data_IF_415713968796
#
_entry.id   IF_415713968796
#
_cell.length_a   1.000
_cell.length_b   1.000
_cell.length_c   1.000
_cell.angle_alpha   90.00
_cell.angle_beta   90.00
_cell.angle_gamma   90.00
#
_symmetry.space_group_name_H-M   'P 1'
#
loop_
_entity.id
_entity.type
_entity.pdbx_description
1 polymer ?
#
# COMPACT_ATOMS: atom_id res chain seq x y z
N UNK A 1 35.39 -19.03 40.01
CA UNK A 1 34.37 -19.37 39.82
C UNK A 1 33.96 -18.39 38.53
N UNK A 2 33.28 -18.83 37.56
CA UNK A 2 33.42 -17.83 35.79
C UNK A 2 31.63 -18.51 36.60
N UNK A 3 31.16 -16.47 36.56
CA UNK A 3 30.17 -16.36 36.91
C UNK A 3 29.02 -16.59 35.19
N UNK A 4 28.31 -17.54 35.04
CA UNK A 4 27.43 -18.05 34.02
C UNK A 4 26.61 -16.83 33.90
N UNK A 5 26.85 -16.31 32.70
CA UNK A 5 26.24 -15.47 32.08
C UNK A 5 24.53 -16.08 31.70
N UNK A 6 23.39 -15.51 32.34
CA UNK A 6 22.28 -15.80 32.20
C UNK A 6 21.57 -14.92 31.55
N UNK A 7 21.45 -15.83 30.02
CA UNK A 7 21.02 -14.94 29.02
C UNK A 7 19.42 -15.13 29.17
N UNK A 8 18.78 -14.00 29.79
CA UNK A 8 17.75 -14.27 30.42
C UNK A 8 17.02 -14.32 29.15
N UNK A 9 15.53 -15.53 28.69
CA UNK A 9 14.68 -16.42 27.36
C UNK A 9 14.93 -15.08 26.17
N UNK A 10 16.07 -14.98 25.21
CA UNK A 10 16.17 -14.13 24.08
C UNK A 10 14.93 -14.76 23.60
N UNK A 11 13.71 -13.68 23.37
CA UNK A 11 12.63 -13.87 22.46
C UNK A 11 13.38 -14.67 21.16
N UNK A 12 12.91 -15.42 20.38
CA UNK A 12 13.69 -16.22 19.14
C UNK A 12 13.46 -15.51 18.15
N UNK A 13 14.27 -14.65 16.97
CA UNK A 13 14.00 -14.01 16.52
C UNK A 13 12.73 -13.95 15.55
N UNK A 14 12.11 -13.36 15.19
CA UNK A 14 10.71 -12.99 14.84
C UNK A 14 11.02 -13.13 13.06
N UNK A 15 10.46 -14.61 12.34
CA UNK A 15 10.45 -15.22 11.60
C UNK A 15 9.80 -14.63 10.37
N UNK A 16 8.55 -13.80 10.98
CA UNK A 16 7.31 -13.43 9.97
C UNK A 16 8.27 -12.05 9.20
N UNK A 17 7.66 -12.03 7.94
CA UNK A 17 8.63 -11.08 7.17
C UNK A 17 7.62 -10.40 6.37
N UNK A 18 7.31 -9.30 5.66
CA UNK A 18 6.84 -8.61 4.44
C UNK A 18 8.05 -8.12 3.71
N UNK A 19 7.97 -9.05 2.43
CA UNK A 19 8.85 -8.43 1.09
C UNK A 19 8.57 -6.98 0.78
N UNK A 20 9.30 -5.97 0.81
CA UNK A 20 8.28 -4.91 -0.26
C UNK A 20 9.48 -4.35 -1.55
N UNK A 21 8.50 -4.18 -2.22
CA UNK A 21 9.29 -3.67 -3.63
C UNK A 21 8.35 -2.72 -3.94
N UNK A 22 9.30 -1.85 -3.72
CA UNK A 22 8.89 -0.24 -3.81
C UNK A 22 9.73 0.33 -4.96
N UNK A 23 9.27 1.65 -5.65
CA UNK A 23 9.49 2.27 -6.70
C UNK A 23 11.33 3.06 -6.46
N UNK A 24 12.01 3.18 -7.49
CA UNK A 24 12.95 3.93 -7.16
C UNK A 24 13.51 5.37 -6.50
N UNK A 25 12.38 5.44 -6.25
CA UNK A 25 12.26 6.73 -5.65
C UNK A 25 11.63 7.12 -4.26
N UNK A 26 11.23 6.20 -3.80
CA UNK A 26 10.73 5.87 -2.73
C UNK A 26 11.27 6.55 -1.32
N UNK A 27 10.51 7.40 -0.60
CA UNK A 27 11.05 7.95 0.40
C UNK A 27 10.26 7.50 1.78
N UNK A 28 9.40 7.21 1.75
CA UNK A 28 8.17 6.91 2.93
C UNK A 28 8.46 5.65 4.06
N UNK A 29 9.69 5.06 4.13
CA UNK A 29 9.73 3.74 4.38
C UNK A 29 9.90 3.65 5.86
N UNK A 30 9.99 4.61 7.07
CA UNK A 30 9.29 5.04 8.08
C UNK A 30 7.97 5.08 8.13
N UNK A 31 7.11 5.56 7.55
CA UNK A 31 5.81 5.25 7.38
C UNK A 31 5.21 4.16 7.00
N UNK A 32 5.71 3.29 6.23
CA UNK A 32 5.24 1.71 6.10
C UNK A 32 5.55 1.41 7.19
N UNK A 33 6.41 1.17 8.40
CA UNK A 33 6.79 0.47 9.54
C UNK A 33 5.76 0.99 10.70
N UNK A 34 5.28 1.94 10.60
CA UNK A 34 4.02 2.84 11.33
C UNK A 34 3.00 1.82 11.58
N UNK A 35 2.68 1.11 10.14
CA UNK A 35 1.62 0.39 9.99
C UNK A 35 1.80 -1.45 10.40
N UNK A 36 3.14 -1.68 11.20
CA UNK A 36 3.85 -3.20 10.90
C UNK A 36 3.44 -3.35 12.63
N UNK A 37 3.30 -4.39 12.90
CA UNK A 37 3.30 -4.86 14.76
C UNK A 37 4.67 -4.83 14.78
N UNK A 38 5.17 -5.01 16.12
CA UNK A 38 6.93 -4.68 16.65
C UNK A 38 7.25 -6.30 16.25
N UNK A 39 6.65 -7.38 16.05
CA UNK A 39 7.07 -8.93 15.77
C UNK A 39 6.90 -9.71 14.31
N UNK A 40 6.93 -8.20 13.61
CA UNK A 40 6.20 -8.36 12.40
C UNK A 40 7.88 -7.13 11.39
N UNK A 41 8.68 -8.30 10.31
CA UNK A 41 9.89 -7.59 9.88
C UNK A 41 9.63 -7.02 8.06
N UNK A 42 10.23 -5.58 7.97
CA UNK A 42 10.01 -5.35 6.44
C UNK A 42 11.23 -5.55 5.94
N UNK A 43 10.99 -5.96 4.75
CA UNK A 43 12.25 -6.26 3.87
C UNK A 43 12.19 -5.57 2.49
N UNK A 44 12.91 -4.45 2.25
CA UNK A 44 12.68 -3.54 1.45
C UNK A 44 13.85 -3.90 0.73
N UNK A 45 13.22 -3.64 -1.02
CA UNK A 45 14.00 -3.55 -1.85
C UNK A 45 14.06 -2.01 -3.49
N UNK A 46 14.17 -1.55 -4.00
CA UNK A 46 13.96 -1.00 -4.72
C UNK A 46 13.91 -1.34 -5.51
N UNK A 47 13.26 -0.73 -7.28
CA UNK A 47 13.05 -1.25 -8.59
C UNK A 47 14.27 -0.21 -8.89
N UNK A 48 15.29 -0.86 -10.29
CA UNK A 48 16.24 -0.34 -10.65
C UNK A 48 16.00 1.80 -11.28
N UNK A 49 16.68 2.41 -10.69
CA UNK A 49 16.26 3.98 -11.06
C UNK A 49 16.30 4.16 -12.15
N UNK A 50 15.08 5.24 -12.48
CA UNK A 50 14.76 5.66 -14.17
C UNK A 50 14.79 7.18 -14.12
N UNK A 51 15.61 7.73 -14.92
CA UNK A 51 15.32 9.29 -15.21
C UNK A 51 14.33 10.26 -15.48
N UNK A 52 13.28 9.30 -16.11
CA UNK A 52 11.54 9.73 -16.31
C UNK A 52 11.18 10.08 -15.85
N UNK A 53 10.19 11.32 -15.59
CA UNK A 53 9.66 11.98 -14.47
C UNK A 53 8.61 11.23 -14.72
N UNK A 54 7.58 11.24 -13.32
CA UNK A 54 6.57 10.75 -13.01
C UNK A 54 5.03 11.24 -14.10
N UNK A 55 5.11 10.36 -14.99
CA UNK A 55 4.00 10.40 -16.45
C UNK A 55 3.31 8.68 -16.59
N UNK A 56 3.23 8.89 -17.42
CA UNK A 56 2.33 7.29 -17.70
C UNK A 56 3.31 6.17 -18.23
N UNK A 57 4.83 7.23 -18.86
CA UNK A 57 5.64 5.91 -19.60
C UNK A 57 6.50 5.71 -18.44
N UNK A 58 6.47 6.43 -17.25
CA UNK A 58 7.39 6.26 -15.79
C UNK A 58 6.99 5.19 -15.12
N UNK A 59 5.30 5.21 -15.07
CA UNK A 59 4.31 4.21 -14.41
C UNK A 59 4.76 3.24 -14.70
N UNK A 60 4.39 2.75 -16.28
CA UNK A 60 4.49 1.58 -17.05
C UNK A 60 5.86 1.17 -16.61
N UNK A 61 7.00 2.31 -16.64
CA UNK A 61 8.33 1.46 -16.22
C UNK A 61 8.41 0.54 -14.93
N UNK A 62 7.71 1.38 -13.65
CA UNK A 62 7.99 0.65 -12.90
C UNK A 62 7.19 -0.58 -12.73
N UNK A 63 6.18 -0.91 -13.71
CA UNK A 63 5.56 -1.89 -13.79
C UNK A 63 6.39 -3.01 -14.33
N UNK A 64 7.21 -3.19 -15.10
CA UNK A 64 8.24 -3.71 -15.59
C UNK A 64 8.55 -5.12 -15.16
N UNK A 65 8.18 -6.16 -16.04
CA UNK A 65 7.98 -7.56 -15.30
C UNK A 65 9.73 -8.12 -15.07
N UNK A 66 9.95 -7.52 -15.67
CA UNK A 66 12.02 -8.00 -15.35
C UNK A 66 12.58 -7.33 -14.34
N UNK A 67 12.14 -6.09 -14.04
CA UNK A 67 12.87 -5.39 -13.07
C UNK A 67 12.11 -5.93 -11.61
N UNK A 68 10.37 -6.22 -11.51
CA UNK A 68 9.64 -6.57 -10.62
C UNK A 68 10.10 -8.22 -10.38
N UNK A 69 10.20 -9.04 -11.36
CA UNK A 69 11.17 -10.34 -11.00
C UNK A 69 12.66 -10.07 -10.44
N UNK A 70 12.76 -9.23 -10.51
CA UNK A 70 14.37 -9.29 -9.75
C UNK A 70 14.43 -8.40 -8.57
N UNK A 71 13.80 -7.63 -8.76
CA UNK A 71 13.68 -7.11 -7.11
C UNK A 71 12.63 -8.21 -6.13
N UNK A 72 11.20 -8.57 -6.52
CA UNK A 72 11.18 -9.54 -5.89
C UNK A 72 11.99 -10.83 -5.80
N UNK A 73 13.00 -11.35 -6.34
CA UNK A 73 14.24 -12.34 -5.51
C UNK A 73 15.24 -11.64 -4.65
N UNK A 74 15.06 -10.30 -4.88
CA UNK A 74 16.23 -9.70 -4.06
C UNK A 74 15.65 -9.57 -2.08
N UNK A 75 13.99 -9.83 -2.45
CA UNK A 75 13.87 -9.48 -0.60
C UNK A 75 13.16 -10.52 -0.70
N UNK A 76 13.32 -11.92 -1.11
CA UNK A 76 12.83 -13.57 -1.02
C UNK A 76 14.12 -13.71 -0.27
N UNK A 77 15.31 -13.52 -0.13
CA UNK A 77 16.29 -14.06 0.86
C UNK A 77 15.94 -14.39 2.22
N UNK A 78 15.36 -13.09 2.65
CA UNK A 78 15.16 -13.43 4.56
C UNK A 78 13.73 -14.50 4.51
N UNK A 79 13.08 -14.83 3.53
CA UNK A 79 12.29 -15.78 3.55
C UNK A 79 11.01 -14.86 3.83
N UNK A 80 10.28 -14.05 3.80
CA UNK A 80 9.06 -13.46 3.86
C UNK A 80 7.43 -14.12 3.54
N UNK A 81 6.81 -14.28 4.13
CA UNK A 81 5.87 -14.55 4.06
C UNK A 81 4.64 -14.21 2.97
N UNK A 82 5.10 -12.92 2.44
CA UNK A 82 4.54 -12.17 1.41
C UNK A 82 4.76 -11.09 0.97
N UNK A 83 5.15 -11.14 -0.38
CA UNK A 83 5.51 -9.72 -1.01
C UNK A 83 4.46 -8.94 -1.42
N UNK A 84 4.53 -7.39 -1.09
CA UNK A 84 4.24 -6.51 -1.40
C UNK A 84 4.57 -5.66 -2.56
N UNK A 85 4.34 -5.37 -3.69
CA UNK A 85 4.38 -4.19 -4.37
C UNK A 85 3.91 -3.29 -4.24
N UNK A 86 5.00 -1.88 -3.79
CA UNK A 86 4.35 -0.78 -2.34
C UNK A 86 4.53 0.55 -3.83
N UNK A 87 3.89 0.13 -5.33
CA UNK A 87 3.77 1.55 -6.14
C UNK A 87 2.78 1.65 -6.69
N UNK A 88 1.89 2.88 -6.22
CA UNK A 88 0.24 2.52 -6.97
C UNK A 88 0.47 2.84 -8.34
N UNK A 89 0.97 3.88 -9.01
CA UNK A 89 1.06 3.92 -10.53
C UNK A 89 1.10 2.92 -11.39
N UNK A 90 2.62 2.28 -10.89
CA UNK A 90 2.86 0.51 -11.69
C UNK A 90 1.97 -0.37 -11.22
N UNK A 91 1.38 -0.02 -10.24
CA UNK A 91 0.12 -1.24 -10.35
C UNK A 91 -1.34 -0.79 -11.07
N UNK A 92 -1.54 -0.18 -11.47
CA UNK A 92 -2.93 0.41 -12.24
C UNK A 92 -2.67 0.96 -13.43
N UNK A 93 -1.53 1.37 -13.75
CA UNK A 93 -1.35 1.81 -15.20
C UNK A 93 -1.73 0.90 -16.69
N UNK A 94 -1.63 -0.41 -16.17
CA UNK A 94 -2.12 -1.26 -17.34
C UNK A 94 -3.46 -1.79 -16.69
N UNK A 95 -4.28 -1.65 -16.54
CA UNK A 95 -5.41 -1.91 -15.98
C UNK A 95 -5.26 -3.27 -14.91
N UNK A 96 -6.72 -3.69 -14.60
CA UNK A 96 -6.66 -4.90 -14.15
C UNK A 96 -6.00 -5.75 -14.34
N UNK A 97 -6.06 -5.89 -15.56
CA UNK A 97 -5.00 -6.99 -16.28
C UNK A 97 -3.62 -7.45 -15.88
N UNK A 98 -3.29 -5.71 -15.68
CA UNK A 98 -1.65 -5.84 -15.66
C UNK A 98 -1.16 -5.62 -14.13
N UNK A 99 -2.45 -5.21 -13.23
CA UNK A 99 -2.14 -5.86 -12.24
C UNK A 99 -2.24 -7.11 -11.63
N UNK A 100 -3.08 -7.78 -12.24
CA UNK A 100 -3.35 -9.07 -11.80
C UNK A 100 -1.70 -10.26 -12.79
N UNK A 101 -1.51 -9.55 -13.22
CA UNK A 101 0.38 -9.98 -14.16
C UNK A 101 1.31 -9.78 -12.69
N UNK A 102 1.38 -8.56 -12.36
CA UNK A 102 2.30 -8.07 -11.60
C UNK A 102 2.41 -8.90 -10.38
N UNK A 103 1.05 -9.05 -9.55
CA UNK A 103 1.23 -10.03 -8.76
C UNK A 103 1.47 -11.71 -8.94
N UNK A 104 0.88 -12.03 -9.94
CA UNK A 104 1.25 -13.69 -10.71
C UNK A 104 2.96 -13.37 -10.67
N UNK A 105 3.43 -12.44 -11.17
CA UNK A 105 4.75 -12.61 -11.63
C UNK A 105 5.48 -12.29 -10.01
N UNK A 106 5.16 -12.18 -9.00
CA UNK A 106 6.32 -12.42 -7.44
C UNK A 106 5.04 -13.20 -7.34
N UNK A 107 4.74 -14.35 -7.43
CA UNK A 107 4.43 -15.74 -7.01
C UNK A 107 5.14 -16.37 -8.27
N UNK A 108 4.96 -16.46 -9.05
CA UNK A 108 5.77 -17.09 -9.94
C UNK A 108 7.65 -16.96 -9.58
N UNK A 109 7.87 -16.24 -8.86
CA UNK A 109 9.56 -16.23 -8.64
C UNK A 109 9.41 -16.69 -7.33
N UNK A 110 8.60 -17.00 -6.68
CA UNK A 110 8.60 -18.44 -5.29
C UNK A 110 8.02 -17.10 -4.02
N UNK A 111 7.45 -15.59 -4.22
CA UNK A 111 6.34 -15.48 -3.49
C UNK A 111 5.38 -16.42 -2.54
N UNK A 112 5.32 -16.89 -1.56
CA UNK A 112 4.28 -17.56 -0.74
C UNK A 112 2.88 -16.78 -0.83
N UNK A 113 2.70 -15.84 -0.77
CA UNK A 113 1.85 -14.58 -1.55
C UNK A 113 2.19 -13.45 -1.91
N UNK A 114 1.59 -12.56 -2.41
CA UNK A 114 1.21 -11.44 -3.21
C UNK A 114 0.25 -10.25 -3.20
N UNK A 115 0.52 -9.15 -2.98
CA UNK A 115 -0.26 -7.95 -2.92
C UNK A 115 -0.20 -6.78 -3.45
N UNK A 116 -0.33 -5.82 -4.48
CA UNK A 116 -0.32 -4.54 -5.15
C UNK A 116 -0.60 -3.83 -4.31
N UNK A 117 0.10 -2.11 -4.30
CA UNK A 117 -1.04 -1.55 -4.12
C UNK A 117 -2.55 -1.25 -4.54
N UNK A 118 -2.66 -1.09 -5.70
CA UNK A 118 -3.89 -1.03 -6.49
C UNK A 118 -4.77 -2.04 -5.85
N UNK A 119 -4.46 -3.90 -6.32
CA UNK A 119 -5.25 -4.50 -5.92
C UNK A 119 -5.51 -4.60 -4.30
N UNK A 120 -4.27 -3.99 -3.57
CA UNK A 120 -5.33 -3.98 -2.02
C UNK A 120 -6.23 -2.76 -2.13
N UNK A 121 -6.52 -1.73 -2.87
CA UNK A 121 -7.22 -0.62 -2.46
C UNK A 121 -8.59 -1.02 -3.07
N UNK A 122 -8.48 -2.42 -3.94
CA UNK A 122 -9.74 -2.67 -5.04
C UNK A 122 -10.15 -3.73 -3.41
N UNK A 123 -9.81 -4.09 -3.19
CA UNK A 123 -10.13 -5.51 -2.00
C UNK A 123 -10.28 -4.34 -0.60
N UNK A 124 -9.70 -3.31 -0.34
CA UNK A 124 -10.07 -2.81 1.04
C UNK A 124 -11.60 -1.53 0.71
N UNK A 125 -12.03 -1.69 -0.59
CA UNK A 125 -13.36 -0.72 -0.97
C UNK A 125 -14.51 -2.17 -1.21
N UNK A 126 -13.94 -3.58 -1.52
CA UNK A 126 -14.73 -4.05 -1.30
C UNK A 126 -15.66 -4.60 0.45
N UNK A 127 -14.02 -4.61 1.00
CA UNK A 127 -14.42 -5.36 2.65
C UNK A 127 -15.33 -3.62 2.96
N UNK A 128 -14.96 -2.17 2.63
CA UNK A 128 -16.22 -1.51 3.47
C UNK A 128 -17.40 -0.97 2.15
N UNK A 129 -17.76 -2.03 1.13
CA UNK A 129 -18.63 -1.94 0.57
C UNK A 129 -19.13 -0.69 -0.31
N UNK A 130 -17.75 -0.36 -0.23
CA UNK A 130 -18.04 0.95 -1.03
C UNK A 130 -17.82 1.45 -2.94
N UNK A 131 -18.65 1.75 -3.60
CA UNK A 131 -18.97 1.52 -4.87
C UNK A 131 -18.39 2.93 -5.09
N UNK A 132 -18.40 4.19 -4.69
CA UNK A 132 -18.60 5.45 -5.42
C UNK A 132 -16.90 6.28 -4.35
N UNK A 133 -16.42 6.79 -4.92
CA UNK A 133 -15.19 7.22 -4.83
C UNK A 133 -14.62 8.54 -4.86
N UNK A 134 -14.30 9.56 -3.95
CA UNK A 134 -13.36 10.26 -4.50
C UNK A 134 -11.93 10.11 -4.20
N UNK A 135 -11.28 10.78 -5.13
CA UNK A 135 -9.72 10.33 -5.64
C UNK A 135 -8.75 11.65 -5.72
N UNK A 136 -7.99 11.82 -4.34
CA UNK A 136 -6.70 12.78 -4.60
C UNK A 136 -5.32 12.31 -5.29
N UNK A 137 -4.78 12.86 -6.12
CA UNK A 137 -3.42 11.96 -6.65
C UNK A 137 -2.66 13.16 -6.50
N UNK A 138 -1.46 12.94 -6.65
CA UNK A 138 -0.13 13.96 -6.35
C UNK A 138 -0.31 14.07 -8.27
N UNK A 139 -0.37 12.88 -8.84
CA UNK A 139 -0.40 12.67 -10.20
C UNK A 139 -0.01 14.02 -11.33
N UNK A 140 -0.08 14.17 -12.84
CA UNK A 140 -0.86 15.07 -13.60
C UNK A 140 -2.14 14.23 -14.45
N UNK A 141 -2.67 15.09 -14.46
CA UNK A 141 -3.67 14.12 -15.80
C UNK A 141 -4.07 13.18 -16.51
N UNK A 142 -2.75 12.33 -17.15
CA UNK A 142 -3.13 11.35 -17.49
C UNK A 142 -2.69 10.30 -17.03
N UNK A 143 -2.27 10.08 -15.96
CA UNK A 143 -1.86 9.33 -14.80
C UNK A 143 -2.83 9.05 -13.99
N UNK A 144 -3.92 10.05 -13.52
CA UNK A 144 -5.13 9.85 -12.87
C UNK A 144 -6.04 9.74 -13.72
N UNK A 145 -6.06 9.66 -14.92
CA UNK A 145 -7.00 9.32 -16.15
C UNK A 145 -6.73 7.50 -15.88
N UNK A 146 -5.37 6.94 -16.01
CA UNK A 146 -4.99 5.30 -15.32
C UNK A 146 -5.92 4.82 -14.66
N UNK A 147 -6.26 5.73 -12.91
CA UNK A 147 -6.34 4.99 -11.68
C UNK A 147 -7.63 5.06 -12.14
N UNK A 148 -8.68 6.66 -12.53
CA UNK A 148 -10.18 6.08 -12.72
C UNK A 148 -10.22 4.86 -13.54
N UNK A 149 -9.89 5.01 -14.75
CA UNK A 149 -10.09 3.50 -15.64
C UNK A 149 -10.00 2.34 -14.87
N UNK A 150 -8.99 2.60 -13.58
CA UNK A 150 -8.90 0.94 -13.18
C UNK A 150 -9.71 1.24 -12.49
N UNK A 151 -10.27 1.87 -11.65
CA UNK A 151 -11.27 1.49 -10.50
C UNK A 151 -12.77 1.23 -11.28
N UNK A 152 -12.95 1.86 -12.09
CA UNK A 152 -14.01 1.27 -13.14
C UNK A 152 -14.13 -0.05 -13.89
N UNK A 153 -12.84 -0.65 -14.09
CA UNK A 153 -12.58 -1.73 -14.47
C UNK A 153 -13.75 -2.63 -13.46
N UNK A 154 -13.84 -2.53 -12.44
CA UNK A 154 -14.01 -2.90 -10.84
C UNK A 154 -15.10 -2.37 -10.35
N UNK A 155 -16.03 -1.70 -11.31
CA UNK A 155 -17.05 -1.13 -10.90
C UNK A 155 -17.18 0.15 -9.61
N UNK A 156 -15.58 0.27 -9.45
CA UNK A 156 -15.94 1.50 -8.22
C UNK A 156 -15.76 2.64 -9.63
N UNK A 157 -17.08 3.74 -8.98
CA UNK A 157 -17.30 5.03 -9.44
C UNK A 157 -16.32 6.23 -8.92
N UNK A 158 -15.53 7.11 -9.69
CA UNK A 158 -14.59 8.41 -9.00
C UNK A 158 -15.92 9.18 -9.21
N UNK A 159 -16.06 9.55 -8.09
CA UNK A 159 -17.66 11.08 -8.50
C UNK A 159 -16.72 12.31 -7.76
N UNK A 160 -15.16 12.80 -7.48
CA UNK A 160 -14.78 13.67 -7.94
C UNK A 160 -13.18 13.02 -7.81
N UNK A 161 -12.17 13.94 -8.58
CA UNK A 161 -10.54 13.68 -8.69
C UNK A 161 -10.29 14.45 -9.26
N UNK A 162 -9.02 14.83 -8.46
CA UNK A 162 -8.69 16.08 -8.78
C UNK A 162 -6.59 15.20 -8.49
N UNK A 163 -5.45 16.09 -9.38
CA UNK A 163 -4.61 15.82 -9.18
C UNK A 163 -3.30 17.09 -8.78
N UNK A 164 -2.65 16.93 -8.43
CA UNK A 164 -1.47 17.88 -7.51
C UNK A 164 -0.65 18.54 -9.11
N UNK A 165 -0.37 17.54 -10.04
CA UNK A 165 0.26 17.61 -11.20
C UNK A 165 1.91 17.40 -11.36
N UNK A 166 2.01 16.93 -10.33
CA UNK A 166 3.33 16.71 -10.29
C UNK A 166 4.27 15.59 -10.87
N UNK A 167 5.37 15.69 -11.31
CA UNK A 167 6.40 15.20 -12.24
C UNK A 167 7.51 14.62 -11.44
N UNK A 168 7.43 14.48 -10.18
CA UNK A 168 8.51 13.94 -9.19
C UNK A 168 8.38 14.72 -7.64
N UNK A 169 9.84 14.32 -6.67
CA UNK A 169 9.76 14.98 -5.55
C UNK A 169 8.45 14.92 -4.49
N UNK A 170 7.49 13.79 -4.86
CA UNK A 170 5.89 13.48 -4.15
C UNK A 170 6.38 13.15 -2.70
N UNK A 171 7.00 12.76 -2.10
CA UNK A 171 7.86 12.95 -0.77
C UNK A 171 7.56 14.45 -0.15
N UNK A 172 7.99 15.39 -1.03
CA UNK A 172 7.63 16.23 -0.31
C UNK A 172 6.58 17.57 -0.22
N UNK A 173 5.86 16.93 -0.78
CA UNK A 173 4.48 17.60 -0.48
C UNK A 173 4.00 17.40 1.35
N UNK A 174 3.52 18.96 1.58
CA UNK A 174 3.25 18.87 2.84
C UNK A 174 2.07 18.48 3.19
N UNK A 175 1.82 18.77 4.37
CA UNK A 175 0.26 18.15 5.06
C UNK A 175 -1.00 18.92 4.23
N UNK A 176 -0.23 20.35 4.47
CA UNK A 176 -1.34 21.13 4.47
C UNK A 176 -1.70 20.74 3.21
N UNK A 177 -0.84 20.74 2.12
CA UNK A 177 -1.11 20.75 0.83
C UNK A 177 -2.02 19.39 0.08
N UNK A 178 -1.50 18.35 0.73
CA UNK A 178 -2.72 16.88 0.80
C UNK A 178 -4.29 17.23 1.28
N UNK A 179 -4.17 18.38 2.33
CA UNK A 179 -5.45 18.43 3.09
C UNK A 179 -6.17 19.56 2.29
N UNK A 180 -5.56 20.52 1.59
CA UNK A 180 -5.91 21.10 0.42
C UNK A 180 -6.78 20.39 -0.34
N UNK A 181 -6.12 19.48 -1.08
CA UNK A 181 -6.49 18.57 -2.50
C UNK A 181 -7.77 17.54 -2.28
N UNK A 182 -7.39 16.95 -1.05
CA UNK A 182 -8.60 16.17 0.09
C UNK A 182 -10.08 17.03 -0.05
N UNK A 183 -10.00 18.43 0.77
CA UNK A 183 -10.97 19.18 0.64
C UNK A 183 -11.76 19.66 -1.02
N UNK A 184 -10.83 19.58 -1.67
CA UNK A 184 -11.36 19.89 -3.02
C UNK A 184 -11.71 18.58 -3.91
N UNK A 185 -11.37 17.80 -3.45
CA UNK A 185 -12.19 16.30 -4.25
C UNK A 185 -13.48 15.69 -3.18
N UNK A 186 -13.92 16.22 -2.07
CA UNK A 186 -14.81 15.89 -1.77
C UNK A 186 -15.74 15.97 -2.00
N UNK A 187 -17.06 15.13 -1.94
CA UNK A 187 -18.27 14.74 -2.74
C UNK A 187 -18.92 14.45 -2.14
N UNK A 188 -20.64 15.09 -1.94
CA UNK A 188 -21.36 14.20 -1.12
C UNK A 188 -21.60 13.37 -1.51
N UNK A 189 -21.70 12.23 -2.59
CA UNK A 189 -22.09 11.46 -3.43
C UNK A 189 -20.64 10.01 -2.71
N UNK A 190 -19.63 10.83 -2.40
CA UNK A 190 -18.41 9.34 -2.50
C UNK A 190 -18.86 8.99 -1.01
N UNK A 191 -18.45 8.05 -1.19
CA UNK A 191 -18.85 6.93 0.15
C UNK A 191 -17.56 6.72 0.89
N UNK A 192 -16.43 7.51 0.09
CA UNK A 192 -14.82 6.99 0.92
C UNK A 192 -14.09 7.64 0.14
N UNK A 193 -13.27 8.40 0.37
CA UNK A 193 -12.06 9.05 0.14
C UNK A 193 -10.74 8.40 -0.64
N UNK A 194 -10.07 8.17 -1.48
CA UNK A 194 -8.56 8.04 -1.38
C UNK A 194 -7.67 8.52 -1.84
N UNK A 195 -6.24 8.76 -1.38
CA UNK A 195 -5.20 9.34 -1.35
C UNK A 195 -4.24 8.58 -1.65
N UNK A 196 -4.01 9.07 -2.94
CA UNK A 196 -3.29 8.00 -4.21
C UNK A 196 -1.53 8.24 -4.19
N UNK A 197 -0.91 7.17 -4.12
CA UNK A 197 0.27 7.10 -4.40
C UNK A 197 1.40 7.25 -2.85
N UNK A 198 2.10 6.03 -3.04
CA UNK A 198 3.29 5.68 -1.67
C UNK A 198 4.29 6.47 -0.94
N UNK A 199 4.53 7.73 -1.97
CA UNK A 199 5.19 8.94 -1.25
C UNK A 199 4.04 9.83 -1.03
N UNK A 200 3.21 9.93 -0.72
CA UNK A 200 2.58 10.67 0.18
C UNK A 200 2.42 10.42 1.20
N UNK A 201 3.18 11.99 2.25
CA UNK A 201 3.17 11.33 3.39
C UNK A 201 1.44 11.86 4.22
N UNK A 202 0.78 10.10 4.87
CA UNK A 202 -0.39 10.08 5.12
C UNK A 202 -1.05 9.45 6.51
N UNK A 203 -0.08 9.05 7.10
CA UNK A 203 -0.34 8.32 7.82
C UNK A 203 -0.91 8.65 8.99
N UNK A 204 -0.38 10.65 9.53
CA UNK A 204 -0.82 11.38 10.59
C UNK A 204 -2.32 12.08 10.20
N UNK A 205 -3.12 12.10 9.21
CA UNK A 205 -3.96 12.42 8.42
C UNK A 205 -5.29 12.02 8.11
N UNK A 206 -4.83 10.52 8.45
CA UNK A 206 -6.08 9.56 8.06
C UNK A 206 -7.12 9.99 9.39
N UNK A 207 -7.14 9.99 10.91
CA UNK A 207 -8.18 10.06 11.49
C UNK A 207 -8.86 11.69 11.81
N UNK A 208 -7.97 12.10 11.41
CA UNK A 208 -8.41 13.46 11.57
C UNK A 208 -9.30 13.67 9.91
N UNK A 209 -8.62 13.58 9.12
CA UNK A 209 -9.76 13.57 7.59
C UNK A 209 -10.94 13.14 8.21
N UNK A 210 -10.97 11.68 8.58
CA UNK A 210 -11.96 10.86 8.98
C UNK A 210 -13.31 11.64 9.52
N UNK A 211 -12.95 12.23 10.49
CA UNK A 211 -13.22 12.87 11.43
C UNK A 211 -14.52 14.07 11.06
N UNK A 212 -13.55 14.72 10.06
CA UNK A 212 -14.04 16.12 9.76
C UNK A 212 -15.22 15.40 8.11
N UNK A 213 -14.73 14.55 7.40
CA UNK A 213 -15.30 14.41 5.84
C UNK A 213 -16.68 13.45 6.49
N UNK A 214 -16.58 12.92 7.59
CA UNK A 214 -17.68 11.60 8.37
C UNK A 214 -17.77 10.10 7.13
N UNK A 215 -16.59 10.45 6.50
CA UNK A 215 -16.58 9.07 5.35
C UNK A 215 -14.83 8.36 5.58
N UNK A 216 -14.83 7.30 5.70
CA UNK A 216 -13.49 6.57 5.45
C UNK A 216 -12.43 7.16 4.19
N UNK A 217 -11.76 7.11 5.01
CA UNK A 217 -10.38 8.02 4.00
C UNK A 217 -9.34 6.58 3.66
N UNK A 218 -8.95 6.29 2.66
CA UNK A 218 -7.99 5.15 2.60
C UNK A 218 -6.82 5.51 1.95
N UNK A 219 -5.49 5.41 2.06
CA UNK A 219 -4.02 6.01 1.82
C UNK A 219 -3.56 4.88 1.74
N UNK A 220 -2.81 5.36 -0.06
CA UNK A 220 -1.92 4.00 -0.56
C UNK A 220 -0.89 3.41 0.24
N UNK A 221 -0.46 3.65 1.47
CA UNK A 221 0.30 3.43 2.34
C UNK A 221 -0.35 1.87 3.05
N UNK A 222 -1.41 2.54 3.58
CA UNK A 222 -2.14 1.52 4.52
C UNK A 222 -3.20 0.80 4.18
N UNK A 223 -3.85 1.05 2.97
CA UNK A 223 -4.18 -0.25 2.43
C UNK A 223 -2.98 -1.24 1.75
N UNK A 224 -1.87 -0.93 1.23
CA UNK A 224 -0.84 -1.73 0.94
C UNK A 224 -0.11 -2.71 2.37
N UNK A 225 -0.56 -2.11 3.33
CA UNK A 225 0.55 -2.82 4.51
C UNK A 225 -1.28 -3.55 4.99
N UNK A 226 -1.70 -3.23 5.08
CA UNK A 226 -2.99 -4.17 5.49
C UNK A 226 -3.37 -4.82 5.08
N UNK A 227 -2.81 -4.94 3.66
CA UNK A 227 -3.58 -6.13 2.86
C UNK A 227 -2.25 -6.91 3.36
N UNK A 228 -0.91 -7.12 3.27
CA UNK A 228 0.30 -7.90 3.21
C UNK A 228 -0.07 -7.97 4.60
N UNK A 229 -0.19 -7.85 5.63
CA UNK A 229 -0.02 -8.26 6.93
C UNK A 229 -1.60 -8.86 6.66
N UNK A 230 -2.52 -8.80 6.86
CA UNK A 230 -3.78 -9.72 5.94
C UNK A 230 -3.78 -11.17 5.91
N UNK A 231 -2.48 -10.79 4.63
CA UNK A 231 -2.26 -12.24 4.10
C UNK A 231 -1.05 -12.74 4.82
N UNK A 232 -0.74 -12.46 5.94
CA UNK A 232 -0.17 -13.02 7.05
C UNK A 232 -0.36 -13.83 8.16
N UNK A 233 -2.37 -13.28 8.04
CA UNK A 233 -3.00 -13.81 9.58
C UNK A 233 -2.90 -12.31 10.08
N UNK A 234 -2.10 -11.49 10.04
CA UNK A 234 -1.82 -10.57 11.13
C UNK A 234 -2.73 -9.12 10.93
N UNK A 235 -2.79 -7.98 11.65
CA UNK A 235 -3.04 -6.82 12.12
C UNK A 235 -2.64 -5.43 12.01
N UNK A 236 -2.97 -4.64 10.74
CA UNK A 236 -1.91 -3.58 10.46
C UNK A 236 -2.16 -2.90 12.01
N UNK A 237 -1.13 -1.83 12.67
CA UNK A 237 -1.32 -0.64 13.52
C UNK A 237 -1.56 0.61 13.20
N UNK A 238 -1.87 0.91 13.60
CA UNK A 238 -2.94 2.32 13.80
C UNK A 238 -3.79 2.54 13.45
N UNK A 239 -4.43 3.97 12.89
CA UNK A 239 -6.14 4.33 12.99
C UNK A 239 -6.51 3.90 11.47
N UNK A 240 -7.82 4.23 11.50
CA UNK A 240 -8.93 4.84 10.49
C UNK A 240 -10.20 3.56 9.89
N UNK A 241 -11.01 4.24 9.66
CA UNK A 241 -11.88 2.90 9.44
C UNK A 241 -11.51 1.81 8.75
N UNK A 242 -10.88 1.11 7.51
CA UNK A 242 -10.17 0.52 6.97
C UNK A 242 -10.03 -0.56 8.30
N UNK A 243 -9.31 -0.29 9.00
CA UNK A 243 -8.35 -1.00 10.28
C UNK A 243 -9.35 -1.50 11.34
N UNK A 244 -10.39 -0.35 11.50
CA UNK A 244 -11.56 -0.69 12.54
C UNK A 244 -12.45 -1.96 12.21
N UNK A 245 -12.69 -2.16 10.76
CA UNK A 245 -13.56 -3.49 10.23
C UNK A 245 -13.23 -4.52 9.64
N UNK A 246 -12.32 -4.52 10.10
CA UNK A 246 -11.50 -6.12 10.06
C UNK A 246 -11.71 -6.95 11.36
N UNK A 247 -12.54 -7.73 11.14
CA UNK A 247 -12.74 -8.88 12.16
C UNK A 247 -11.92 -9.18 12.96
N UNK A 248 -11.83 -9.20 14.30
CA UNK A 248 -10.77 -9.96 14.87
C UNK A 248 -10.42 -11.29 14.35
N UNK A 249 -9.42 -11.97 13.72
CA UNK A 249 -9.15 -13.21 13.33
C UNK A 249 -10.02 -14.10 14.55
N UNK A 250 -10.74 -15.41 13.95
CA UNK A 250 -10.59 -16.43 15.35
C UNK A 250 -9.35 -16.61 15.56
N UNK A 251 -9.61 -16.79 17.34
CA UNK A 251 -8.12 -17.56 17.83
C UNK A 251 -8.42 -19.07 17.21
N UNK A 252 -7.11 -19.19 16.19
CA UNK A 252 -6.80 -20.82 16.01
C UNK A 252 -5.94 -21.05 17.04
N UNK A 253 -6.41 -20.65 18.47
CA UNK A 253 -5.48 -22.02 19.44
C UNK A 253 -6.32 -23.53 19.50
N UNK A 254 -5.69 -24.31 18.56
CA UNK A 254 -6.13 -25.97 18.75
C UNK A 254 -5.60 -26.86 19.75
N UNK A 255 -5.51 -26.13 20.72
CA UNK A 255 -4.88 -26.33 22.12
C UNK A 255 -5.70 -26.20 23.51
N UNK A 256 -6.78 -26.15 23.46
CA UNK A 256 -7.55 -26.73 24.59
C UNK A 256 -8.77 -27.27 24.52
N UNK A 257 -8.47 -28.37 24.72
CA UNK A 257 -9.49 -29.86 25.10
C UNK A 257 -8.48 -31.14 26.06
#
# INVERSE_FOLDING_TARGET
>A
VPTELSVGQAQEPVHEGIGVVAPFDFALDRELWRWVPEDVSLYLTRLPFFTTPMTVEMAVACGDRKAVRRATRDVLTPEPGVVAYACTSGSFVDGAAGEAVLRRTMVDVGAPAACTTSGALIDALALLGVRRVAVATPYIQPVTDRLVGFLAEYGVRTVACEGLGLLGHIWRVPHDEIVRIVNAVDHPDAEALFISCTNLPTYDLIEGLEAVLGKPVLTANQVTMWAALRALGRTAVGGGTLLRRVPATPDTNPGAA
#
